data_IF_025325865787
#
_entry.id   IF_025325865787
#
_cell.length_a   1.000
_cell.length_b   1.000
_cell.length_c   1.000
_cell.angle_alpha   90.00
_cell.angle_beta   90.00
_cell.angle_gamma   90.00
#
_symmetry.space_group_name_H-M   'P 1'
#
loop_
_entity.id
_entity.type
_entity.pdbx_description
1 polymer ?
#
# COMPACT_ATOMS: atom_id res chain seq x y z
N UNK A 1 -30.01 36.77 11.19
CA UNK A 1 -29.96 37.35 12.51
C UNK A 1 -29.70 37.23 13.73
N UNK A 2 -29.59 36.23 14.34
CA UNK A 2 -29.17 36.55 15.37
C UNK A 2 -28.08 35.84 15.84
N UNK A 3 -26.83 36.99 16.46
CA UNK A 3 -25.73 36.95 16.95
C UNK A 3 -25.53 36.53 18.50
N UNK A 4 -24.49 35.09 18.86
CA UNK A 4 -23.92 35.20 20.24
C UNK A 4 -22.65 34.53 20.01
N UNK A 5 -22.02 34.93 20.95
CA UNK A 5 -20.76 35.27 21.12
C UNK A 5 -19.39 34.30 21.40
N UNK A 6 -18.48 34.94 21.32
CA UNK A 6 -17.32 33.84 21.96
C UNK A 6 -17.04 34.27 23.60
N UNK A 7 -16.50 33.72 24.26
CA UNK A 7 -15.32 33.71 25.42
C UNK A 7 -14.96 32.11 26.06
N UNK A 8 -13.30 32.76 25.52
CA UNK A 8 -12.43 32.65 26.71
C UNK A 8 -12.25 31.79 27.63
N UNK A 9 -11.61 30.77 27.39
CA UNK A 9 -10.17 30.21 28.46
C UNK A 9 -9.10 30.28 28.20
N UNK A 10 -8.92 31.49 29.03
CA UNK A 10 -6.74 31.42 28.64
C UNK A 10 -6.16 30.73 30.21
N UNK A 11 -5.50 29.55 29.98
CA UNK A 11 -4.73 28.80 31.46
C UNK A 11 -3.93 28.78 30.63
N UNK A 12 -2.66 29.29 30.88
CA UNK A 12 -0.79 29.63 30.70
C UNK A 12 -0.07 28.44 31.24
N UNK A 13 0.79 27.75 31.14
CA UNK A 13 1.80 27.09 31.59
C UNK A 13 3.37 27.58 30.51
N UNK A 14 4.05 28.26 30.74
CA UNK A 14 5.18 28.58 30.14
C UNK A 14 6.16 28.83 31.24
N UNK A 15 7.33 28.00 29.95
CA UNK A 15 9.01 28.43 30.80
C UNK A 15 9.94 27.07 31.22
N UNK A 16 11.13 26.09 30.07
CA UNK A 16 12.37 27.01 30.24
C UNK A 16 12.28 25.62 29.12
N UNK A 17 13.06 25.72 28.26
CA UNK A 17 14.79 26.78 27.67
C UNK A 17 15.14 25.72 26.47
N UNK A 18 15.89 27.22 26.14
CA UNK A 18 16.83 26.56 25.26
C UNK A 18 18.38 26.50 25.13
N UNK A 19 18.83 25.33 24.87
CA UNK A 19 19.98 25.21 24.55
C UNK A 19 20.71 24.37 23.69
N UNK A 20 21.11 24.85 21.97
CA UNK A 20 22.47 24.40 21.01
C UNK A 20 22.21 22.60 20.43
N UNK A 21 22.65 22.49 19.40
CA UNK A 21 23.35 22.90 18.28
C UNK A 21 23.62 22.35 16.77
N UNK A 22 23.95 23.04 15.82
CA UNK A 22 23.83 23.16 14.68
C UNK A 22 25.31 21.79 14.64
N UNK A 23 24.55 20.73 13.60
CA UNK A 23 25.14 19.59 13.10
C UNK A 23 24.99 19.62 11.61
N UNK A 24 26.27 20.75 11.06
CA UNK A 24 25.72 20.62 9.32
C UNK A 24 27.13 19.37 9.02
N UNK A 25 26.80 18.43 7.85
CA UNK A 25 27.86 17.55 8.22
C UNK A 25 27.18 16.26 6.61
N UNK A 26 27.32 16.93 5.56
CA UNK A 26 27.08 16.16 4.27
C UNK A 26 27.71 14.59 4.70
N UNK A 27 26.92 13.57 3.90
CA UNK A 27 27.05 12.69 3.71
C UNK A 27 26.34 11.44 3.93
N UNK A 28 25.18 12.01 2.53
CA UNK A 28 24.58 10.63 1.52
C UNK A 28 24.16 10.83 -0.28
N UNK A 29 25.62 10.99 -0.23
CA UNK A 29 25.46 10.32 -1.82
C UNK A 29 25.30 8.49 -1.29
N UNK A 30 23.80 8.33 -1.33
CA UNK A 30 23.79 6.78 -1.50
C UNK A 30 23.60 6.85 -3.19
N UNK A 31 24.49 5.87 -3.51
CA UNK A 31 24.52 5.28 -5.10
C UNK A 31 23.03 4.70 -5.24
N UNK A 32 21.90 5.35 -5.96
CA UNK A 32 21.11 4.82 -6.35
C UNK A 32 20.56 3.52 -7.08
N UNK A 33 21.91 2.62 -7.01
CA UNK A 33 21.40 1.66 -7.95
C UNK A 33 20.98 0.29 -7.07
N UNK A 34 19.61 0.88 -6.18
CA UNK A 34 19.02 0.43 -5.43
C UNK A 34 18.05 -1.02 -5.87
N UNK A 35 18.82 -1.56 -6.74
CA UNK A 35 18.06 -2.80 -7.45
C UNK A 35 18.15 -4.09 -6.08
N UNK A 36 18.05 -3.76 -4.93
CA UNK A 36 17.93 -4.79 -3.92
C UNK A 36 17.10 -5.81 -3.91
N UNK A 37 17.79 -7.04 -3.97
CA UNK A 37 16.63 -8.10 -4.13
C UNK A 37 15.46 -8.07 -3.35
N UNK A 38 14.06 -8.48 -3.70
CA UNK A 38 13.32 -9.00 -2.49
C UNK A 38 13.81 -9.98 -1.62
N UNK A 39 13.75 -9.71 -0.32
CA UNK A 39 14.85 -10.33 0.69
C UNK A 39 14.23 -11.66 0.93
N UNK A 40 15.73 -12.27 -0.30
CA UNK A 40 15.99 -13.70 -0.52
C UNK A 40 14.94 -14.88 0.93
N UNK A 41 14.18 -15.26 0.05
CA UNK A 41 13.78 -16.01 1.24
C UNK A 41 14.21 -16.73 1.65
N UNK A 42 14.78 -16.57 2.62
CA UNK A 42 15.30 -17.10 4.00
C UNK A 42 15.04 -18.65 4.52
N UNK A 43 15.26 -19.50 3.74
CA UNK A 43 15.11 -21.24 4.20
C UNK A 43 13.82 -21.80 3.17
N UNK A 44 13.32 -21.43 2.20
CA UNK A 44 12.93 -22.45 2.11
C UNK A 44 13.61 -23.75 1.03
N UNK A 45 13.85 -24.69 2.31
CA UNK A 45 14.66 -25.60 2.22
C UNK A 45 14.60 -26.26 0.51
N UNK A 46 15.32 -26.44 -0.57
CA UNK A 46 15.17 -26.76 -1.22
C UNK A 46 14.51 -28.01 -1.74
N UNK A 47 13.62 -28.27 -1.30
CA UNK A 47 12.97 -29.22 -2.09
C UNK A 47 12.51 -29.45 -3.24
N UNK A 48 13.56 -29.38 -4.02
CA UNK A 48 14.05 -29.55 -5.53
C UNK A 48 13.32 -30.98 -6.13
N UNK A 49 11.61 -31.04 -5.40
CA UNK A 49 11.03 -32.16 -5.81
C UNK A 49 10.73 -32.16 -7.28
N UNK A 50 10.97 -32.93 -8.40
CA UNK A 50 10.64 -32.77 -9.73
C UNK A 50 9.70 -33.01 -10.43
N UNK A 51 8.52 -32.38 -9.53
CA UNK A 51 6.55 -32.45 -9.90
C UNK A 51 5.97 -31.73 -10.43
N UNK A 52 7.05 -31.23 -11.31
CA UNK A 52 6.68 -30.01 -12.22
C UNK A 52 5.45 -30.36 -13.22
N UNK A 53 4.79 -31.52 -13.28
CA UNK A 53 3.49 -31.82 -13.84
C UNK A 53 3.00 -32.02 -13.06
N UNK A 54 2.01 -31.50 -12.08
CA UNK A 54 0.86 -31.13 -11.45
C UNK A 54 -0.28 -30.63 -12.73
N UNK A 55 -0.94 -31.67 -13.68
CA UNK A 55 -1.84 -30.80 -14.12
C UNK A 55 -2.81 -29.49 -13.71
N UNK A 56 -2.79 -29.67 -12.75
CA UNK A 56 -3.57 -28.35 -12.18
C UNK A 56 -2.59 -27.06 -12.31
N UNK A 57 -1.55 -26.61 -12.56
CA UNK A 57 -0.81 -25.54 -12.74
C UNK A 57 -0.97 -24.93 -13.55
N UNK A 58 -0.78 -25.30 -14.70
CA UNK A 58 -1.14 -25.15 -16.07
C UNK A 58 -2.47 -24.47 -15.93
N UNK A 59 -3.57 -25.34 -15.62
CA UNK A 59 -4.88 -24.94 -15.37
C UNK A 59 -5.36 -24.06 -14.43
N UNK A 60 -4.54 -23.60 -13.37
CA UNK A 60 -4.91 -22.60 -12.51
C UNK A 60 -4.22 -21.25 -12.79
N UNK A 61 -3.32 -20.67 -13.62
CA UNK A 61 -2.49 -20.04 -15.07
C UNK A 61 -3.44 -19.50 -16.02
N UNK A 62 -4.21 -20.74 -16.54
CA UNK A 62 -5.31 -20.11 -16.93
C UNK A 62 -6.50 -19.79 -16.90
N UNK A 63 -7.21 -19.99 -16.00
CA UNK A 63 -8.23 -19.71 -15.17
C UNK A 63 -8.24 -18.46 -14.86
N UNK A 64 -6.62 -17.41 -14.28
CA UNK A 64 -6.30 -16.85 -13.42
C UNK A 64 -6.43 -15.34 -14.68
N UNK A 65 -5.65 -16.27 -16.08
CA UNK A 65 -5.40 -15.20 -17.10
C UNK A 65 -6.53 -14.78 -17.82
N UNK A 66 -7.87 -15.43 -17.74
CA UNK A 66 -9.20 -15.44 -18.22
C UNK A 66 -9.90 -14.66 -17.47
N UNK A 67 -10.01 -14.74 -15.61
CA UNK A 67 -10.64 -13.72 -15.24
C UNK A 67 -9.96 -13.80 -13.40
N UNK A 68 -8.91 -13.16 -13.07
CA UNK A 68 -8.20 -12.58 -12.39
C UNK A 68 -9.23 -12.52 -11.03
N UNK A 69 -10.18 -12.12 -11.54
CA UNK A 69 -11.27 -11.43 -9.67
C UNK A 69 -11.48 -12.18 -9.30
N UNK A 70 -12.11 -13.60 -10.17
CA UNK A 70 -12.73 -15.10 -9.66
C UNK A 70 -11.90 -15.87 -9.08
N UNK A 71 -10.54 -15.74 -9.81
CA UNK A 71 -9.57 -16.86 -9.19
C UNK A 71 -8.97 -16.23 -7.96
N UNK A 72 -9.05 -15.00 -7.57
CA UNK A 72 -8.45 -14.31 -6.40
C UNK A 72 -9.68 -14.02 -5.34
N UNK A 73 -10.98 -14.10 -5.64
CA UNK A 73 -11.78 -14.20 -4.52
C UNK A 73 -12.63 -15.28 -4.27
N UNK A 74 -12.01 -16.70 -5.09
CA UNK A 74 -12.52 -18.22 -5.38
C UNK A 74 -13.43 -18.64 -4.12
N UNK A 75 -12.58 -17.70 -2.74
CA UNK A 75 -13.05 -17.99 -1.76
C UNK A 75 -12.16 -17.01 -0.24
N UNK A 76 -13.10 -15.95 -0.46
CA UNK A 76 -13.13 -15.14 0.49
C UNK A 76 -12.98 -15.25 1.86
N UNK A 77 -13.20 -16.24 2.56
CA UNK A 77 -12.60 -16.86 4.02
C UNK A 77 -11.90 -17.31 3.99
N UNK A 78 -11.11 -17.97 3.01
CA UNK A 78 -9.59 -18.76 3.18
C UNK A 78 -8.41 -17.69 3.59
N UNK A 79 -7.43 -18.66 4.08
CA UNK A 79 -5.90 -17.69 3.79
C UNK A 79 -5.50 -18.46 3.50
N UNK A 80 -4.83 -17.41 2.36
CA UNK A 80 -3.97 -17.34 1.14
C UNK A 80 -2.52 -17.40 1.43
N UNK A 81 -1.90 -18.15 0.46
CA UNK A 81 -0.21 -18.28 0.55
C UNK A 81 0.18 -18.53 -0.53
N UNK A 82 1.65 -17.47 -0.54
CA UNK A 82 2.64 -17.53 -1.42
C UNK A 82 4.01 -18.12 -1.03
N UNK A 83 5.32 -17.93 -1.90
CA UNK A 83 6.20 -18.12 -1.35
C UNK A 83 7.22 -17.31 -0.41
N UNK A 84 6.51 -16.15 -0.14
CA UNK A 84 6.96 -15.10 0.64
C UNK A 84 5.94 -14.69 1.94
N UNK A 85 5.10 -16.05 2.10
CA UNK A 85 4.30 -15.69 3.15
C UNK A 85 2.60 -15.97 3.26
N UNK A 86 1.67 -15.08 3.71
CA UNK A 86 0.04 -15.28 3.60
C UNK A 86 -0.49 -13.99 4.10
N UNK A 87 -1.69 -14.33 3.54
CA UNK A 87 -2.68 -13.30 3.72
C UNK A 87 -3.70 -13.82 4.43
N UNK A 88 -4.29 -13.47 5.69
CA UNK A 88 -5.19 -14.02 6.40
C UNK A 88 -6.14 -13.00 6.02
N UNK A 89 -7.54 -13.31 6.86
CA UNK A 89 -8.80 -12.45 6.64
C UNK A 89 -8.14 -11.21 7.32
N UNK A 90 -8.99 -10.11 7.36
CA UNK A 90 -8.30 -8.47 7.71
C UNK A 90 -8.99 -8.83 9.45
N UNK A 91 -10.15 -9.67 9.24
CA UNK A 91 -10.74 -9.63 10.74
C UNK A 91 -9.68 -10.62 11.90
N UNK A 92 -9.50 -11.30 11.61
CA UNK A 92 -8.40 -12.07 12.12
C UNK A 92 -6.99 -11.53 12.67
N UNK A 93 -6.50 -10.57 11.77
CA UNK A 93 -5.48 -9.38 12.52
C UNK A 93 -6.10 -8.72 13.78
N UNK A 94 -7.31 -8.11 13.50
CA UNK A 94 -7.93 -6.97 14.40
C UNK A 94 -8.02 -8.22 16.14
N UNK A 95 -8.88 -9.33 15.33
CA UNK A 95 -9.20 -10.10 16.64
C UNK A 95 -7.62 -10.68 17.61
N UNK A 96 -6.79 -11.15 16.95
CA UNK A 96 -5.58 -11.32 17.47
C UNK A 96 -5.21 -10.05 18.01
N UNK A 97 -4.84 -8.96 17.21
CA UNK A 97 -4.26 -7.74 18.26
C UNK A 97 -4.99 -7.41 19.23
N UNK A 98 -6.33 -7.42 19.63
CA UNK A 98 -7.13 -7.16 20.53
C UNK A 98 -7.34 -8.60 21.54
N UNK A 99 -6.83 -9.60 21.25
CA UNK A 99 -6.24 -10.56 22.23
C UNK A 99 -4.70 -10.17 22.91
N UNK A 100 -4.34 -9.67 21.95
CA UNK A 100 -2.57 -9.60 22.85
C UNK A 100 -3.32 -8.41 23.75
N UNK A 101 -3.78 -6.76 23.34
CA UNK A 101 -4.47 -6.14 24.16
C UNK A 101 -4.89 -6.67 25.61
N UNK A 102 -6.07 -7.59 25.47
CA UNK A 102 -6.85 -8.07 26.32
C UNK A 102 -5.89 -8.79 27.37
N UNK A 103 -4.45 -9.78 26.93
CA UNK A 103 -3.50 -10.27 27.74
C UNK A 103 -3.04 -9.55 28.73
N UNK A 104 -2.11 -7.94 28.24
CA UNK A 104 -1.53 -6.96 28.47
C UNK A 104 -2.53 -6.23 29.95
N UNK A 105 -3.66 -6.65 29.72
CA UNK A 105 -4.78 -5.45 30.26
C UNK A 105 -5.19 -6.45 31.57
N UNK A 106 -5.47 -7.98 31.37
CA UNK A 106 -5.63 -9.05 32.70
C UNK A 106 -4.29 -9.25 33.34
N UNK A 107 -3.30 -9.07 32.71
CA UNK A 107 -2.01 -9.88 33.52
C UNK A 107 -1.42 -8.57 34.26
N UNK A 108 -1.74 -7.20 33.89
CA UNK A 108 -1.43 -6.43 34.70
C UNK A 108 -2.01 -4.58 35.07
N UNK A 109 -3.50 -5.03 35.82
CA UNK A 109 -4.45 -4.50 35.72
C UNK A 109 -4.38 -3.27 36.57
N UNK A 110 -3.01 -2.74 37.33
CA UNK A 110 -2.33 -1.59 37.56
C UNK A 110 -1.50 -0.77 36.84
N UNK A 111 -0.99 -0.99 35.94
CA UNK A 111 -0.95 -0.36 35.09
C UNK A 111 -2.07 0.58 34.08
N UNK A 112 -0.88 1.85 33.71
CA UNK A 112 -1.82 3.12 33.00
C UNK A 112 -2.24 2.61 31.64
N UNK A 113 -2.61 3.60 31.01
CA UNK A 113 -2.64 3.53 29.54
C UNK A 113 -1.38 3.42 28.83
N UNK A 114 -0.37 4.24 29.00
CA UNK A 114 1.18 4.32 28.44
C UNK A 114 1.59 3.38 28.45
N UNK A 115 1.60 2.48 29.72
CA UNK A 115 2.39 1.02 30.24
C UNK A 115 1.67 -0.03 29.37
N UNK A 116 0.76 0.07 29.82
CA UNK A 116 -0.05 -0.69 28.06
C UNK A 116 -0.18 -0.85 26.81
N UNK A 117 -0.45 0.69 26.00
CA UNK A 117 0.43 1.43 24.94
C UNK A 117 2.00 0.66 24.55
N UNK A 118 2.94 0.88 25.32
CA UNK A 118 4.42 0.31 25.42
C UNK A 118 4.42 -0.54 25.16
N UNK A 119 3.96 -1.71 26.07
CA UNK A 119 3.86 -2.98 26.08
C UNK A 119 2.97 -3.70 24.55
N UNK A 120 1.97 -3.32 24.53
CA UNK A 120 1.03 -3.55 22.95
C UNK A 120 2.16 -3.52 22.20
N UNK A 121 2.75 -2.50 21.64
CA UNK A 121 3.63 -1.79 21.00
C UNK A 121 5.02 -2.90 21.12
N UNK A 122 5.33 -2.91 21.93
CA UNK A 122 6.43 -4.01 21.93
C UNK A 122 6.09 -5.61 21.72
N UNK A 123 4.70 -5.88 21.77
CA UNK A 123 4.61 -7.36 21.68
C UNK A 123 4.12 -7.57 19.81
N UNK A 124 3.44 -6.46 19.16
CA UNK A 124 3.03 -6.59 17.97
C UNK A 124 3.95 -5.98 17.24
N UNK A 125 4.39 -4.70 17.18
CA UNK A 125 5.43 -4.52 16.25
C UNK A 125 7.39 -4.65 16.41
N UNK A 126 7.48 -6.35 16.55
CA UNK A 126 9.11 -6.54 16.94
C UNK A 126 10.07 -6.05 15.67
N UNK A 127 10.84 -6.01 16.63
CA UNK A 127 12.07 -5.79 15.53
C UNK A 127 12.16 -6.21 13.87
N UNK A 128 11.87 -7.64 14.19
CA UNK A 128 11.54 -8.47 12.75
C UNK A 128 10.58 -7.74 11.62
N UNK A 129 9.59 -7.51 12.63
CA UNK A 129 8.25 -6.82 11.65
C UNK A 129 8.53 -5.44 10.89
N UNK A 130 8.89 -4.81 12.03
CA UNK A 130 9.83 -3.37 11.85
C UNK A 130 10.58 -3.48 10.41
N UNK A 131 11.37 -4.18 10.91
CA UNK A 131 12.34 -3.99 9.58
C UNK A 131 12.05 -4.59 8.11
N UNK A 132 11.21 -5.85 8.16
CA UNK A 132 10.30 -6.05 7.24
C UNK A 132 9.79 -5.03 6.45
N UNK A 133 8.85 -4.26 6.80
CA UNK A 133 7.99 -3.42 6.43
C UNK A 133 8.79 -2.13 6.08
N UNK A 134 9.96 -1.32 7.09
CA UNK A 134 11.15 -0.54 6.19
C UNK A 134 11.86 -1.19 5.25
N UNK A 135 11.67 -2.50 4.89
CA UNK A 135 12.06 -2.89 3.49
C UNK A 135 11.75 -2.78 2.54
N UNK A 136 10.20 -3.03 2.44
CA UNK A 136 9.33 -2.66 1.77
C UNK A 136 9.35 -1.54 1.78
N UNK A 137 8.93 -0.69 2.01
CA UNK A 137 8.50 0.69 2.29
C UNK A 137 9.59 1.46 1.09
N UNK A 138 11.22 1.04 1.45
CA UNK A 138 12.58 1.50 0.97
C UNK A 138 12.16 0.99 -0.48
N UNK A 139 11.62 -0.02 -1.02
CA UNK A 139 11.82 -0.98 -2.11
C UNK A 139 10.88 -0.71 -3.16
N UNK A 140 9.22 0.16 -1.83
CA UNK A 140 8.16 0.80 -3.02
C UNK A 140 8.40 2.21 -3.07
N UNK A 141 9.58 2.96 -2.64
CA UNK A 141 9.89 4.18 -2.59
C UNK A 141 10.89 4.06 -4.03
N UNK A 142 11.52 2.83 -4.07
CA UNK A 142 13.02 3.07 -5.16
C UNK A 142 11.65 2.42 -6.42
N UNK A 143 10.82 1.83 -6.29
CA UNK A 143 10.13 1.75 -7.61
C UNK A 143 8.96 2.70 -8.45
N UNK A 144 8.67 3.31 -7.22
CA UNK A 144 7.53 4.62 -7.38
C UNK A 144 8.82 5.23 -8.23
N UNK A 145 9.84 6.02 -7.72
CA UNK A 145 11.62 6.32 -8.46
C UNK A 145 11.23 5.62 -10.32
N UNK A 146 11.65 4.84 -9.89
CA UNK A 146 12.45 3.89 -11.25
C UNK A 146 10.41 3.78 -12.26
N UNK A 147 9.12 3.96 -11.92
CA UNK A 147 8.18 4.53 -12.62
C UNK A 147 8.06 5.61 -13.21
N UNK A 148 8.43 6.75 -12.45
CA UNK A 148 8.40 8.00 -13.06
C UNK A 148 9.42 8.55 -13.60
N UNK A 149 10.77 8.19 -13.29
CA UNK A 149 11.60 8.29 -14.33
C UNK A 149 11.55 7.74 -15.75
N UNK A 150 11.32 6.41 -15.84
CA UNK A 150 10.93 5.99 -17.19
C UNK A 150 10.45 6.37 -17.93
N UNK A 151 9.15 7.29 -17.66
CA UNK A 151 8.63 7.91 -18.24
C UNK A 151 8.75 8.83 -19.78
N UNK A 152 8.45 9.11 -20.35
CA UNK A 152 8.99 10.01 -21.12
C UNK A 152 9.18 11.64 -21.51
N UNK A 153 9.80 12.61 -21.55
CA UNK A 153 9.41 13.96 -21.47
C UNK A 153 8.32 13.98 -22.64
N UNK A 154 7.71 13.32 -22.88
CA UNK A 154 6.16 13.79 -23.48
C UNK A 154 5.30 13.52 -22.56
N UNK A 155 5.38 12.76 -21.77
CA UNK A 155 4.62 12.43 -20.10
C UNK A 155 4.54 13.06 -19.24
N UNK A 156 6.22 13.46 -19.06
CA UNK A 156 6.37 14.25 -18.14
C UNK A 156 7.32 15.58 -18.15
N UNK A 157 7.20 16.57 -18.00
CA UNK A 157 8.70 17.55 -17.50
C UNK A 157 9.57 17.17 -17.09
N UNK A 158 10.67 18.00 -16.98
CA UNK A 158 11.54 17.53 -16.55
C UNK A 158 11.25 18.35 -14.87
N UNK A 159 10.47 19.10 -14.85
CA UNK A 159 9.94 19.78 -13.57
C UNK A 159 8.88 19.15 -13.25
N UNK A 160 8.15 18.64 -13.97
CA UNK A 160 7.03 18.10 -13.64
C UNK A 160 7.52 16.58 -12.85
N UNK A 161 8.61 15.82 -13.26
CA UNK A 161 9.25 14.56 -12.82
C UNK A 161 9.36 15.14 -11.51
N UNK A 162 10.51 16.19 -11.41
CA UNK A 162 10.88 16.42 -9.75
C UNK A 162 10.21 16.87 -9.08
N UNK A 163 9.14 17.77 -9.62
CA UNK A 163 7.58 17.80 -8.35
C UNK A 163 7.36 16.74 -7.89
N UNK A 164 6.90 15.59 -8.48
CA UNK A 164 6.08 14.02 -8.09
C UNK A 164 7.50 13.51 -6.95
N UNK A 165 8.66 13.14 -7.73
CA UNK A 165 9.81 12.43 -7.24
C UNK A 165 10.15 13.35 -6.05
N UNK A 166 10.18 14.64 -5.48
CA UNK A 166 10.64 15.23 -4.76
C UNK A 166 8.50 14.93 -3.13
N UNK A 167 8.02 14.51 -3.89
CA UNK A 167 6.98 14.64 -2.85
C UNK A 167 7.26 13.11 -2.76
N UNK A 168 7.40 12.29 -3.37
CA UNK A 168 7.54 10.92 -3.05
C UNK A 168 9.02 10.86 -1.72
N UNK A 169 10.30 11.75 -1.99
CA UNK A 169 10.85 11.82 -1.36
C UNK A 169 10.87 12.66 0.24
N UNK A 170 9.56 12.84 0.25
CA UNK A 170 8.99 13.36 1.97
C UNK A 170 8.05 12.92 2.34
N UNK A 171 7.65 12.06 2.08
CA UNK A 171 6.62 11.15 2.49
C UNK A 171 7.76 10.08 3.31
N UNK A 172 7.29 9.93 5.08
CA UNK A 172 8.01 9.54 5.93
C UNK A 172 7.46 8.06 6.26
N UNK A 173 8.01 7.12 6.37
CA UNK A 173 7.52 5.95 7.36
C UNK A 173 7.28 6.48 8.84
N UNK A 174 6.27 6.42 9.36
CA UNK A 174 6.57 6.01 10.95
C UNK A 174 6.10 5.35 11.71
N UNK A 175 6.47 4.43 12.35
CA UNK A 175 6.46 2.94 12.96
C UNK A 175 6.83 3.40 14.72
N UNK A 176 6.02 2.56 15.49
CA UNK A 176 6.30 2.15 16.64
C UNK A 176 7.55 1.01 17.26
N UNK A 177 8.15 1.37 17.95
CA UNK A 177 8.08 2.06 18.75
C UNK A 177 9.34 3.05 18.85
N UNK A 178 8.79 4.48 19.85
CA UNK A 178 7.95 4.47 20.57
C UNK A 178 6.32 4.38 20.26
N UNK A 179 5.36 4.19 21.53
CA UNK A 179 4.25 4.21 21.09
C UNK A 179 3.94 6.17 21.01
N UNK A 180 4.51 6.54 21.61
CA UNK A 180 4.54 8.15 21.41
C UNK A 180 3.91 8.55 19.85
N UNK A 181 4.82 7.54 18.64
CA UNK A 181 4.53 7.78 17.41
C UNK A 181 3.24 8.19 16.62
N UNK A 182 2.36 7.07 17.40
CA UNK A 182 1.17 7.49 17.38
C UNK A 182 -0.11 7.41 18.57
N UNK A 183 0.36 8.57 19.34
CA UNK A 183 -0.48 9.08 20.41
C UNK A 183 -1.73 9.83 20.24
N UNK A 184 -1.94 10.25 18.53
CA UNK A 184 -2.84 11.26 18.23
C UNK A 184 -3.83 10.45 16.97
N UNK A 185 -3.71 8.98 17.38
CA UNK A 185 -4.22 7.64 16.55
C UNK A 185 -3.94 6.66 17.52
N UNK A 186 -4.60 6.37 18.64
CA UNK A 186 -3.86 4.65 19.93
C UNK A 186 -4.66 3.54 19.02
N UNK A 187 -5.87 4.11 18.37
CA UNK A 187 -6.42 2.71 17.88
C UNK A 187 -5.86 1.92 16.52
N UNK A 188 -4.74 2.57 16.28
CA UNK A 188 -4.27 2.36 14.93
C UNK A 188 -3.71 1.07 15.38
N UNK A 189 -3.30 0.62 16.61
CA UNK A 189 -2.38 -0.15 16.96
C UNK A 189 -3.29 -1.73 17.10
N UNK A 190 -4.73 -1.54 16.49
CA UNK A 190 -5.41 -2.44 16.49
C UNK A 190 -6.14 -2.51 14.97
N UNK A 191 -5.82 -1.80 14.23
CA UNK A 191 -6.42 -1.71 12.82
C UNK A 191 -5.66 -2.93 11.52
N UNK A 192 -6.47 -3.01 10.68
CA UNK A 192 -5.69 -3.84 9.76
C UNK A 192 -5.53 -3.25 8.57
N UNK A 193 -4.71 -1.63 8.26
CA UNK A 193 -4.94 -1.22 7.31
C UNK A 193 -2.99 -0.52 7.36
N UNK A 194 -2.75 0.16 5.99
CA UNK A 194 -1.50 0.98 6.10
C UNK A 194 -2.20 2.19 5.55
N UNK A 195 -1.90 3.28 6.38
CA UNK A 195 -2.47 5.01 6.07
C UNK A 195 -1.57 6.05 5.56
N UNK A 196 -1.80 6.55 4.29
CA UNK A 196 -1.34 7.82 4.26
C UNK A 196 -1.74 8.93 5.00
N UNK A 197 -0.91 9.89 5.36
CA UNK A 197 -2.12 11.02 6.08
C UNK A 197 -1.30 12.58 5.88
N UNK A 198 -1.42 13.64 5.42
CA UNK A 198 -0.69 14.68 5.91
C UNK A 198 -1.06 15.31 6.72
N UNK A 199 -0.50 15.80 7.63
CA UNK A 199 -0.72 16.23 9.08
C UNK A 199 -0.71 17.84 8.54
N UNK A 200 -1.61 18.16 10.16
CA UNK A 200 -1.83 19.62 10.03
C UNK A 200 -0.17 20.85 9.87
N UNK A 201 0.58 19.99 10.34
CA UNK A 201 1.93 20.59 9.95
C UNK A 201 2.54 20.79 8.73
N UNK A 202 2.02 20.11 7.95
CA UNK A 202 2.10 19.56 6.74
C UNK A 202 3.10 18.54 6.37
N UNK A 203 3.50 17.16 7.43
CA UNK A 203 4.26 16.06 7.36
C UNK A 203 3.16 15.23 6.55
N UNK A 204 4.16 14.50 5.25
CA UNK A 204 3.65 12.97 4.95
C UNK A 204 3.79 12.23 5.07
N UNK A 205 3.22 11.47 6.09
CA UNK A 205 3.49 9.90 6.38
C UNK A 205 3.02 9.05 6.22
N UNK A 206 3.27 7.88 5.88
CA UNK A 206 2.94 6.56 6.39
C UNK A 206 2.55 5.84 7.30
N UNK A 207 1.27 5.23 8.19
CA UNK A 207 1.68 4.76 9.27
C UNK A 207 1.20 3.07 9.51
N UNK A 208 1.52 2.14 9.97
CA UNK A 208 1.19 0.49 9.68
C UNK A 208 0.37 0.34 11.03
N UNK A 209 -1.24 -0.02 10.68
CA UNK A 209 -1.96 -0.68 11.62
C UNK A 209 -1.04 -2.19 11.97
N UNK A 210 -1.50 -2.13 13.58
CA UNK A 210 -0.47 -3.52 14.36
C UNK A 210 -1.54 -4.61 13.70
N UNK A 211 -2.88 -4.87 13.87
CA UNK A 211 -3.25 -5.61 13.37
C UNK A 211 -2.29 -6.41 12.01
N UNK A 212 -2.54 -5.42 11.28
CA UNK A 212 -1.79 -5.58 9.83
C UNK A 212 -0.84 -6.63 10.02
N UNK A 213 0.37 -6.25 10.43
CA UNK A 213 1.17 -7.04 11.14
C UNK A 213 1.13 -8.16 11.37
N UNK A 214 0.34 -8.32 12.11
CA UNK A 214 -0.68 -9.49 13.09
C UNK A 214 -0.70 -10.85 11.39
N UNK A 215 -1.56 -10.03 10.16
CA UNK A 215 -2.58 -10.78 9.54
C UNK A 215 -1.55 -10.98 8.19
N UNK A 216 -0.83 -10.38 8.07
CA UNK A 216 -0.49 -10.32 6.55
C UNK A 216 1.04 -10.60 6.64
N UNK A 217 1.99 -11.64 6.19
CA UNK A 217 2.97 -11.82 6.12
C UNK A 217 3.72 -12.05 4.56
N UNK A 218 2.80 -11.91 3.52
CA UNK A 218 3.27 -11.89 1.75
C UNK A 218 3.66 -10.49 1.91
N UNK A 219 4.84 -10.44 1.26
CA UNK A 219 6.16 -9.60 0.20
C UNK A 219 5.17 -9.11 -0.51
N UNK A 220 4.24 -9.77 -1.35
CA UNK A 220 3.42 -8.74 -2.56
C UNK A 220 2.44 -7.64 -2.50
N UNK A 221 1.57 -8.74 -1.08
CA UNK A 221 0.63 -7.77 -0.60
C UNK A 221 1.12 -6.70 0.52
N UNK A 222 1.93 -7.09 1.33
CA UNK A 222 3.01 -5.46 1.84
C UNK A 222 3.05 -4.52 0.45
N UNK A 223 4.08 -4.57 -0.35
CA UNK A 223 3.95 -3.82 -1.41
C UNK A 223 2.91 -3.34 -1.86
N UNK A 224 2.06 -4.22 -2.42
CA UNK A 224 0.79 -3.36 -3.02
C UNK A 224 0.08 -2.40 -2.31
N UNK A 225 -0.07 -2.80 -0.93
CA UNK A 225 -0.50 -1.75 0.13
C UNK A 225 0.26 -0.96 0.39
N UNK A 226 1.16 -0.65 0.72
CA UNK A 226 2.50 0.48 0.68
C UNK A 226 2.18 1.18 -0.32
N UNK A 227 2.42 0.41 -1.60
CA UNK A 227 2.57 1.20 -2.95
C UNK A 227 1.53 2.13 -2.94
N UNK A 228 -0.17 1.76 -3.01
CA UNK A 228 -1.34 1.85 -2.64
C UNK A 228 -1.23 3.45 -2.01
N UNK A 229 -0.93 2.98 -0.68
CA UNK A 229 -0.90 4.50 0.40
C UNK A 229 0.30 5.46 -0.09
N UNK A 230 1.43 5.11 -0.66
CA UNK A 230 2.67 5.62 -0.86
C UNK A 230 2.01 6.26 -2.32
N UNK A 231 1.58 6.09 -3.00
CA UNK A 231 0.54 6.47 -4.21
C UNK A 231 0.09 8.02 -4.21
N UNK A 232 -1.07 7.72 -2.79
CA UNK A 232 -1.97 8.84 -2.43
C UNK A 232 -1.05 10.22 -2.60
N UNK A 233 0.12 10.19 -1.89
CA UNK A 233 1.16 11.32 -2.01
C UNK A 233 1.23 12.16 -3.50
N UNK A 234 1.05 11.63 -4.21
CA UNK A 234 1.74 11.59 -5.98
C UNK A 234 0.23 11.80 -6.47
N UNK A 235 -1.01 11.12 -5.47
CA UNK A 235 -2.46 11.29 -6.92
C UNK A 235 -2.63 12.73 -7.25
N UNK A 236 -3.72 12.76 -8.01
CA UNK A 236 -4.01 14.18 -9.05
C UNK A 236 -5.07 14.88 -7.57
N UNK A 237 -5.26 14.76 -7.16
CA UNK A 237 -6.14 15.53 -5.62
C UNK A 237 -4.54 16.29 -4.89
N UNK A 238 -3.85 15.22 -4.44
CA UNK A 238 -2.84 15.69 -3.74
C UNK A 238 -1.80 16.57 -4.74
N UNK A 239 -1.61 16.37 -5.61
CA UNK A 239 -0.95 17.21 -7.00
C UNK A 239 -1.76 18.60 -6.80
N UNK A 240 -3.68 18.79 -7.02
CA UNK A 240 -3.88 19.74 -6.82
C UNK A 240 -4.26 21.03 -6.18
N UNK A 241 -4.07 20.31 -4.95
CA UNK A 241 -3.91 20.99 -3.68
C UNK A 241 -2.56 21.87 -3.65
N UNK A 242 -1.16 21.25 -4.40
CA UNK A 242 0.05 22.47 -4.58
C UNK A 242 -0.17 22.66 -5.66
N UNK A 243 -1.24 23.20 -6.70
CA UNK A 243 -1.47 23.41 -8.14
C UNK A 243 -0.19 23.30 -9.18
N UNK A 244 -0.09 21.87 -8.94
CA UNK A 244 0.97 21.30 -9.84
C UNK A 244 0.23 19.53 -9.95
N UNK A 245 -0.53 19.95 -11.37
CA UNK A 245 -1.19 18.59 -11.59
C UNK A 245 -0.37 18.68 -13.44
N UNK A 246 -0.12 17.61 -13.46
CA UNK A 246 0.63 17.26 -14.28
C UNK A 246 -0.68 16.81 -15.48
N UNK A 247 -0.15 17.20 -17.20
CA UNK A 247 -1.31 17.20 -18.00
C UNK A 247 -1.32 15.60 -18.22
N UNK A 248 -0.77 15.08 -17.82
CA UNK A 248 -0.88 12.95 -18.99
C UNK A 248 -1.87 12.77 -17.66
N UNK A 249 -2.04 13.51 -16.06
CA UNK A 249 -2.86 12.87 -15.14
C UNK A 249 -4.20 13.20 -15.51
N UNK A 250 -4.53 14.22 -16.13
CA UNK A 250 -6.39 14.17 -16.73
C UNK A 250 -6.08 13.59 -18.17
N UNK A 251 -5.20 13.07 -19.27
CA UNK A 251 -5.84 12.03 -19.77
C UNK A 251 -5.75 10.60 -19.58
N UNK A 252 -4.93 10.61 -18.44
CA UNK A 252 -5.27 9.17 -17.18
C UNK A 252 -6.45 9.10 -16.66
N UNK A 253 -7.17 10.20 -15.97
CA UNK A 253 -8.01 10.49 -15.59
C UNK A 253 -9.35 10.38 -16.69
N UNK A 254 -9.20 10.54 -17.71
CA UNK A 254 -10.38 10.76 -19.08
C UNK A 254 -10.22 9.54 -19.43
N UNK A 255 -9.51 8.45 -19.18
CA UNK A 255 -9.02 6.85 -19.44
C UNK A 255 -10.01 6.12 -18.51
N UNK A 256 -9.42 6.46 -17.42
CA UNK A 256 -10.38 5.68 -15.85
C UNK A 256 -12.19 5.93 -16.03
N UNK A 257 -12.57 7.56 -16.04
CA UNK A 257 -13.54 7.35 -16.91
C UNK A 257 -14.59 6.51 -17.85
N UNK A 258 -13.45 6.75 -18.54
CA UNK A 258 -14.05 6.13 -20.09
C UNK A 258 -13.89 4.43 -20.32
N UNK A 259 -13.24 3.88 -19.18
CA UNK A 259 -13.09 2.59 -18.94
C UNK A 259 -14.55 2.06 -17.79
N UNK A 260 -14.56 3.13 -17.22
CA UNK A 260 -15.62 3.26 -16.41
C UNK A 260 -15.05 1.96 -15.03
N UNK A 261 -13.96 2.60 -14.67
CA UNK A 261 -13.24 2.75 -13.46
C UNK A 261 -13.48 3.29 -12.16
N UNK A 262 -13.43 5.17 -12.95
CA UNK A 262 -14.46 6.30 -12.05
C UNK A 262 -15.28 5.92 -12.61
N UNK A 263 -16.76 6.71 -11.69
CA UNK A 263 -17.99 7.18 -11.96
C UNK A 263 -17.61 8.68 -12.47
N UNK A 264 -18.24 8.99 -13.30
CA UNK A 264 -18.02 10.31 -14.46
C UNK A 264 -18.78 11.36 -13.38
N UNK A 265 -19.37 10.98 -12.82
CA UNK A 265 -20.09 12.11 -11.56
C UNK A 265 -19.01 12.26 -10.08
N UNK A 266 -18.28 11.27 -10.14
CA UNK A 266 -16.88 11.24 -8.83
C UNK A 266 -15.50 11.43 -9.85
N UNK A 267 -15.24 11.81 -10.43
CA UNK A 267 -14.21 12.26 -11.40
C UNK A 267 -13.26 13.56 -10.70
N UNK A 268 -13.66 14.22 -10.32
CA UNK A 268 -13.20 15.99 -9.20
C UNK A 268 -12.90 15.36 -7.59
N UNK A 269 -11.84 16.37 -7.46
CA UNK A 269 -11.10 15.92 -6.48
C UNK A 269 -12.48 16.72 -5.23
N UNK A 270 -12.47 16.16 -4.09
CA UNK A 270 -13.49 16.24 -3.06
C UNK A 270 -14.21 14.85 -1.94
N UNK A 271 -14.69 15.30 -1.50
CA UNK A 271 -14.94 14.54 -0.32
C UNK A 271 -15.66 12.93 -0.30
N UNK A 272 -16.05 12.78 -2.14
CA UNK A 272 -16.75 11.73 -2.69
C UNK A 272 -16.46 11.60 -3.77
N UNK A 273 -15.19 11.83 -3.77
CA UNK A 273 -14.15 11.26 -4.98
C UNK A 273 -13.58 9.93 -5.31
N UNK A 274 -13.28 9.48 -6.79
CA UNK A 274 -13.02 7.99 -6.38
C UNK A 274 -11.74 8.15 -7.54
N UNK A 275 -11.05 9.18 -7.92
CA UNK A 275 -9.49 9.03 -8.58
C UNK A 275 -8.93 8.68 -7.65
N UNK A 276 -8.46 9.85 -6.53
CA UNK A 276 -7.11 9.31 -5.93
C UNK A 276 -7.16 7.53 -5.59
N UNK A 277 -8.14 7.42 -5.34
CA UNK A 277 -7.96 5.74 -5.30
C UNK A 277 -7.85 5.09 -6.29
N UNK A 278 -8.20 5.43 -7.16
CA UNK A 278 -8.18 4.13 -8.71
C UNK A 278 -6.68 4.72 -8.81
N UNK A 279 -6.30 6.09 -8.87
CA UNK A 279 -4.97 6.34 -9.00
C UNK A 279 -4.14 5.33 -8.13
N UNK A 280 -4.01 5.32 -7.16
CA UNK A 280 -3.05 3.85 -5.51
C UNK A 280 -3.41 3.35 -6.23
N UNK A 281 -4.75 2.36 -6.44
CA UNK A 281 -4.54 1.19 -6.76
C UNK A 281 -3.73 0.69 -7.96
N UNK A 282 -4.23 1.77 -9.34
CA UNK A 282 -3.52 1.45 -10.31
C UNK A 282 -1.88 1.67 -10.44
N UNK A 283 -1.42 3.07 -9.51
CA UNK A 283 0.32 3.26 -9.40
C UNK A 283 0.47 1.46 -8.51
N UNK A 284 0.11 1.10 -7.92
CA UNK A 284 0.43 -0.18 -6.80
C UNK A 284 0.46 -0.95 -7.30
N UNK A 285 -0.61 -1.22 -8.59
CA UNK A 285 -0.61 -2.51 -9.36
C UNK A 285 0.83 -2.29 -10.58
N UNK A 286 1.24 -1.10 -11.36
CA UNK A 286 1.88 -0.62 -11.70
C UNK A 286 3.81 -1.18 -10.63
N UNK A 287 3.91 -0.71 -10.08
CA UNK A 287 4.98 -1.03 -8.77
C UNK A 287 4.99 -2.50 -8.46
N UNK A 288 4.04 -3.27 -7.97
CA UNK A 288 4.32 -4.41 -7.53
C UNK A 288 4.15 -5.30 -8.86
N UNK A 289 4.14 -5.13 -10.20
CA UNK A 289 4.69 -5.63 -11.65
C UNK A 289 6.18 -6.21 -11.82
N UNK A 290 6.84 -4.95 -11.18
CA UNK A 290 8.23 -4.85 -11.07
C UNK A 290 8.75 -6.26 -10.08
N UNK A 291 7.48 -6.43 -8.88
CA UNK A 291 8.26 -7.68 -7.82
C UNK A 291 7.99 -8.89 -8.76
N UNK A 292 6.70 -8.81 -9.32
CA UNK A 292 6.31 -10.43 -10.26
C UNK A 292 7.46 -10.69 -11.23
N UNK A 293 7.62 -9.16 -11.84
CA UNK A 293 8.69 -9.75 -12.76
C UNK A 293 9.59 -10.18 -12.69
N UNK A 294 10.46 -9.85 -11.17
CA UNK A 294 12.12 -10.18 -10.60
C UNK A 294 11.77 -11.80 -10.37
N UNK A 295 10.39 -12.17 -10.01
CA UNK A 295 9.90 -13.13 -9.59
C UNK A 295 10.67 -14.36 -10.73
N UNK A 296 10.15 -14.18 -11.86
CA UNK A 296 10.06 -14.99 -13.10
C UNK A 296 10.55 -15.82 -13.36
N UNK A 297 12.60 -15.78 -12.53
CA UNK A 297 13.42 -17.03 -12.24
C UNK A 297 13.29 -17.73 -11.24
N UNK A 298 12.66 -17.76 -10.00
CA UNK A 298 12.74 -18.04 -8.82
C UNK A 298 11.43 -19.15 -8.68
N UNK A 299 10.29 -18.75 -9.57
CA UNK A 299 9.23 -19.38 -9.18
C UNK A 299 8.27 -19.80 -10.00
N UNK A 300 7.63 -21.11 -9.69
CA UNK A 300 6.88 -21.77 -10.81
C UNK A 300 5.70 -21.22 -11.23
N UNK A 301 5.14 -21.24 -12.35
CA UNK A 301 4.04 -20.29 -13.22
C UNK A 301 2.31 -20.37 -12.33
N UNK A 302 2.63 -21.42 -11.27
CA UNK A 302 1.39 -21.63 -10.24
C UNK A 302 2.21 -20.22 -9.16
N UNK A 303 3.10 -20.53 -8.38
CA UNK A 303 3.55 -19.56 -7.65
C UNK A 303 3.57 -17.96 -7.82
N UNK A 304 3.92 -18.21 -9.03
CA UNK A 304 3.57 -16.83 -9.63
C UNK A 304 2.65 -16.02 -9.35
N UNK A 305 1.25 -17.41 -9.83
CA UNK A 305 -0.52 -17.05 -9.90
C UNK A 305 -0.74 -16.62 -8.27
N UNK A 306 0.12 -17.76 -7.48
CA UNK A 306 -0.35 -17.40 -6.08
C UNK A 306 0.33 -16.31 -5.18
N UNK A 307 1.29 -15.61 -5.62
CA UNK A 307 1.55 -14.63 -5.55
C UNK A 307 1.14 -13.51 -5.60
N UNK A 308 0.85 -13.34 -7.26
CA UNK A 308 -0.65 -12.03 -7.76
C UNK A 308 -1.80 -11.75 -6.73
N UNK A 309 -2.07 -12.99 -6.72
CA UNK A 309 -3.18 -13.52 -5.96
C UNK A 309 -3.26 -12.52 -4.77
N UNK A 310 -2.07 -13.13 -4.08
CA UNK A 310 -1.61 -12.14 -2.73
C UNK A 310 -2.00 -11.11 -2.45
N UNK A 311 -0.85 -10.53 -3.84
CA UNK A 311 -0.93 -8.92 -3.84
C UNK A 311 -2.32 -8.53 -3.10
N UNK A 312 -3.32 -9.08 -4.16
CA UNK A 312 -4.67 -7.99 -3.98
C UNK A 312 -5.79 -8.46 -3.17
N UNK A 313 -5.55 -9.88 -2.15
CA UNK A 313 -6.51 -10.41 -1.68
C UNK A 313 -7.33 -9.74 -0.47
N UNK A 314 -7.02 -8.99 0.08
CA UNK A 314 -7.41 -8.36 0.91
C UNK A 314 -8.49 -7.33 0.51
N UNK A 315 -8.21 -6.98 -0.84
CA UNK A 315 -10.02 -6.40 -1.88
C UNK A 315 -10.76 -7.31 -1.66
N UNK A 316 -10.63 -8.41 -1.60
CA UNK A 316 -12.13 -9.57 -1.79
C UNK A 316 -12.75 -9.06 -0.27
N UNK A 317 -12.10 -8.93 0.57
CA UNK A 317 -13.25 -9.04 2.11
C UNK A 317 -13.71 -7.16 2.12
N UNK A 318 -13.23 -6.10 1.39
CA UNK A 318 -13.97 -4.64 1.68
C UNK A 318 -15.11 -5.03 1.19
N UNK A 319 -15.84 -5.99 0.21
CA UNK A 319 -17.50 -6.27 -0.47
C UNK A 319 -18.21 -6.55 0.52
N UNK A 320 -17.37 -7.44 2.16
CA UNK A 320 -18.43 -7.71 2.88
C UNK A 320 -18.23 -6.99 4.11
N UNK A 321 -17.23 -6.25 4.25
CA UNK A 321 -17.52 -5.08 5.45
C UNK A 321 -18.61 -4.32 5.65
N UNK A 322 -19.26 -4.13 6.86
CA UNK A 322 -20.07 -3.47 7.34
C UNK A 322 -19.87 -2.12 7.28
N UNK A 323 -18.93 -1.27 6.74
CA UNK A 323 -18.38 0.11 7.30
C UNK A 323 -18.57 0.83 5.72
N UNK A 324 -19.51 0.62 5.81
CA UNK A 324 -20.14 1.42 4.44
C UNK A 324 -19.88 3.07 4.16
N UNK A 325 -19.01 3.67 5.58
CA UNK A 325 -18.63 4.98 5.07
C UNK A 325 -17.30 4.72 4.27
N UNK A 326 -16.46 3.37 4.46
CA UNK A 326 -14.95 3.75 3.87
C UNK A 326 -15.18 3.31 2.55
N UNK A 327 -16.09 2.69 2.09
CA UNK A 327 -16.36 2.20 0.82
C UNK A 327 -16.73 3.26 -0.23
N UNK A 328 -17.02 3.90 0.22
CA UNK A 328 -17.84 4.76 -0.69
C UNK A 328 -16.80 5.34 -1.98
N UNK A 329 -15.84 5.36 -1.79
CA UNK A 329 -14.70 6.38 -2.49
C UNK A 329 -13.85 5.24 -3.28
N UNK A 330 -14.30 4.11 -2.59
CA UNK A 330 -13.16 2.88 -3.41
C UNK A 330 -14.34 1.68 -4.33
N UNK A 331 -13.43 1.92 -5.20
CA UNK A 331 -14.01 0.57 -6.72
C UNK A 331 -14.87 -0.44 -5.86
N UNK A 332 -15.50 -1.28 -6.66
CA UNK A 332 -15.46 -2.48 -6.27
C UNK A 332 -14.47 -3.66 -6.76
N UNK A 333 -14.54 -4.27 -5.77
CA UNK A 333 -13.22 -5.26 -5.98
C UNK A 333 -13.01 -5.93 -7.47
N UNK A 334 -13.90 -6.09 -8.57
CA UNK A 334 -13.92 -6.62 -9.46
C UNK A 334 -13.55 -5.81 -10.73
N UNK A 335 -13.20 -4.56 -10.56
CA UNK A 335 -12.60 -3.13 -11.05
C UNK A 335 -11.18 -3.13 -10.12
N UNK A 336 -10.72 -2.96 -9.07
CA UNK A 336 -9.68 -2.92 -8.53
C UNK A 336 -8.57 -4.63 -8.84
N UNK A 337 -9.08 -5.43 -8.41
CA UNK A 337 -8.71 -6.78 -9.10
C UNK A 337 -8.54 -6.91 -10.13
N UNK A 338 -9.90 -7.61 -10.94
CA UNK A 338 -10.02 -7.55 -12.07
C UNK A 338 -9.36 -6.62 -13.42
N UNK A 339 -9.62 -5.10 -13.34
CA UNK A 339 -9.54 -4.39 -14.09
C UNK A 339 -8.32 -3.70 -14.25
N UNK A 340 -7.70 -3.30 -13.00
CA UNK A 340 -6.63 -2.68 -12.47
C UNK A 340 -5.45 -3.53 -12.51
N UNK A 341 -5.59 -4.45 -11.74
CA UNK A 341 -4.14 -5.16 -11.24
C UNK A 341 -4.06 -6.15 -11.99
N UNK A 342 -5.19 -7.27 -12.63
CA UNK A 342 -4.92 -8.36 -13.82
C UNK A 342 -4.86 -8.19 -14.80
N UNK A 343 -5.62 -6.64 -15.33
CA UNK A 343 -5.42 -6.59 -16.90
C UNK A 343 -3.82 -5.45 -17.19
N UNK A 344 -3.17 -5.32 -15.93
CA UNK A 344 -1.93 -4.22 -15.89
C UNK A 344 -1.06 -5.43 -16.87
N UNK A 345 -0.52 -4.67 -17.93
CA UNK A 345 0.32 -5.79 -19.09
C UNK A 345 1.53 -6.29 -18.80
N UNK A 346 2.13 -5.83 -17.37
CA UNK A 346 3.46 -6.67 -16.76
C UNK A 346 2.79 -7.35 -15.90
N UNK A 347 2.10 -7.00 -15.23
CA UNK A 347 1.22 -8.59 -13.92
C UNK A 347 1.02 -9.16 -15.11
N UNK A 348 0.48 -9.02 -16.26
CA UNK A 348 -0.12 -10.55 -17.24
C UNK A 348 0.74 -11.08 -17.86
N UNK A 349 2.24 -10.18 -18.44
CA UNK A 349 3.40 -10.92 -18.90
C UNK A 349 4.45 -11.59 -17.91
N UNK A 350 4.16 -11.34 -16.14
CA UNK A 350 4.53 -12.20 -15.61
C UNK A 350 3.94 -13.89 -15.00
N UNK A 351 2.81 -13.65 -15.63
CA UNK A 351 2.07 -15.01 -15.75
C UNK A 351 2.08 -15.35 -16.78
N UNK A 352 2.46 -15.07 -17.97
CA UNK A 352 2.67 -15.82 -18.69
C UNK A 352 1.35 -15.52 -19.93
N UNK A 353 0.37 -14.52 -19.28
CA UNK A 353 -0.96 -14.17 -20.11
C UNK A 353 -1.21 -13.54 -21.05
N UNK A 354 0.15 -13.08 -21.89
CA UNK A 354 -0.08 -12.36 -23.15
C UNK A 354 -0.94 -12.71 -24.10
N UNK A 355 -1.11 -13.64 -24.30
CA UNK A 355 -1.89 -14.25 -25.77
C UNK A 355 -3.47 -14.31 -25.12
N UNK A 356 -3.51 -14.62 -24.04
CA UNK A 356 -5.18 -14.25 -23.57
C UNK A 356 -5.49 -12.97 -23.00
N UNK A 357 -6.87 -12.79 -24.54
CA UNK A 357 -7.22 -11.36 -24.71
C UNK A 357 -7.56 -10.30 -23.40
N UNK A 358 -6.90 -9.35 -23.13
CA UNK A 358 -7.18 -8.26 -21.92
C UNK A 358 -8.21 -7.32 -22.13
N UNK A 359 -9.11 -6.77 -21.96
CA UNK A 359 -9.56 -5.69 -22.15
C UNK A 359 -8.80 -4.24 -21.86
N UNK A 360 -9.28 -3.04 -22.41
CA UNK A 360 -8.82 -2.16 -22.06
C UNK A 360 -7.92 -2.00 -20.59
N UNK A 361 -6.73 -0.85 -20.97
CA UNK A 361 -5.89 -0.78 -19.73
C UNK A 361 -5.47 0.54 -19.57
N UNK A 362 -5.42 1.11 -18.61
CA UNK A 362 -5.36 3.10 -18.44
C UNK A 362 -4.26 3.14 -17.94
N UNK A 363 -3.12 3.65 -18.87
CA UNK A 363 -1.48 4.04 -18.83
C UNK A 363 -1.50 5.15 -19.44
N UNK A 364 -0.20 6.31 -19.10
CA UNK A 364 0.36 7.15 -19.50
C UNK A 364 0.37 6.75 -21.23
N UNK A 365 0.09 7.60 -22.23
CA UNK A 365 0.21 7.82 -23.38
C UNK A 365 1.22 8.20 -23.79
N UNK A 366 2.04 7.61 -25.17
CA UNK A 366 1.49 6.27 -25.52
C UNK A 366 2.85 4.96 -25.20
N UNK A 367 2.38 4.49 -24.77
CA UNK A 367 3.84 3.25 -24.30
C UNK A 367 4.08 2.69 -25.88
N UNK A 368 5.44 2.98 -25.47
CA UNK A 368 6.67 2.67 -26.21
C UNK A 368 7.04 0.44 -25.81
#
# INVERSE_FOLDING_TARGET
MVKHPAAILLGTLLFLGTVFAVIRGNLFRGDASGSGPAPASTNITKSAGKDSNHPGSAERVRRYCANPYEVTCENPTRTTTDPTGRVDLQISGEVRALRVLRKILTSHADWNSKQVEDQLVTEIYTEKRVKRIESAYRWVKAQLHTVIERQDASVFSVEEKQAILSRVDRVELNLPPPASNYADAADVFTKNSIYYERTETGQMRLRVGGAYLLNISSWYNLVFSLAHEFSHAIDPCEMAADAVVPTAYRELISCFVRTGWVDGARNTCGDNEQVSEVFADWMAAEVVSSSLGNSEKDYSGEQRVQAAVNSVRDLCEEAVSLDVLSTQNHQTPAIRIGKMFGRNPLVRKSMGCENTPAGDYCAFSPRK
#
